data_IF_036554765420
#
_entry.id   IF_036554765420
#
_cell.length_a   1.000
_cell.length_b   1.000
_cell.length_c   1.000
_cell.angle_alpha   90.00
_cell.angle_beta   90.00
_cell.angle_gamma   90.00
#
_symmetry.space_group_name_H-M   'P 1'
#
loop_
_entity.id
_entity.type
_entity.pdbx_description
1 polymer ?
#
# COMPACT_ATOMS: atom_id res chain seq x y z
N UNK A 1 -4.82 -2.79 -18.35
CA UNK A 1 -3.88 -1.73 -18.03
C UNK A 1 -4.74 -0.95 -16.43
N UNK A 2 -3.97 -0.59 -15.33
CA UNK A 2 -4.71 0.04 -14.29
C UNK A 2 -3.63 1.51 -14.63
N UNK A 3 -5.33 2.20 -14.44
CA UNK A 3 -5.28 3.39 -14.05
C UNK A 3 -4.52 4.17 -13.33
N UNK A 4 -3.90 5.59 -13.22
CA UNK A 4 -3.05 6.55 -12.19
C UNK A 4 -4.41 6.45 -10.79
N UNK A 5 -3.93 6.56 -10.02
CA UNK A 5 -4.66 6.60 -8.85
C UNK A 5 -5.77 5.36 -8.24
N UNK A 6 -5.73 4.62 -9.66
CA UNK A 6 -6.55 3.37 -9.00
C UNK A 6 -5.82 2.42 -8.28
N UNK A 7 -6.45 1.34 -7.46
CA UNK A 7 -5.93 0.22 -6.50
C UNK A 7 -7.19 -0.69 -7.46
N UNK A 8 -6.18 -1.92 -7.95
CA UNK A 8 -6.79 -3.30 -8.26
C UNK A 8 -6.32 -4.33 -6.84
N UNK A 9 -7.13 -5.09 -7.04
CA UNK A 9 -6.88 -6.49 -6.15
C UNK A 9 -6.95 -7.69 -7.15
N UNK A 10 -6.17 -8.84 -7.26
CA UNK A 10 -6.08 -10.01 -7.50
C UNK A 10 -6.34 -10.76 -7.00
N UNK A 11 -6.20 -12.36 -7.51
CA UNK A 11 -5.70 -13.23 -6.53
C UNK A 11 -4.59 -13.87 -7.16
N UNK A 12 -3.68 -13.98 -5.83
CA UNK A 12 -2.08 -14.66 -6.47
C UNK A 12 -1.85 -15.66 -5.31
N UNK A 13 -1.37 -16.52 -6.18
CA UNK A 13 -1.19 -18.10 -4.77
C UNK A 13 -1.91 -18.27 -3.64
N UNK A 14 -3.45 -17.97 -3.43
CA UNK A 14 -4.16 -18.20 -2.58
C UNK A 14 -4.57 -16.63 -1.78
N UNK A 15 -3.83 -15.90 -1.80
CA UNK A 15 -4.07 -14.33 -1.23
C UNK A 15 -4.60 -13.31 -1.86
N UNK A 16 -5.41 -11.86 -1.54
CA UNK A 16 -5.15 -10.99 -2.14
C UNK A 16 -3.88 -10.31 -2.91
N UNK A 17 -3.95 -9.96 -3.77
CA UNK A 17 -2.29 -8.86 -4.21
C UNK A 17 -3.07 -8.07 -4.79
N UNK A 18 -2.58 -6.44 -4.06
CA UNK A 18 -2.95 -5.01 -4.45
C UNK A 18 -2.01 -4.68 -5.70
N UNK A 19 -2.24 -4.08 -6.40
CA UNK A 19 -1.60 -3.26 -7.39
C UNK A 19 -2.07 -1.79 -7.34
N UNK A 20 -1.66 -0.97 -6.93
CA UNK A 20 -1.63 -0.02 -7.08
C UNK A 20 -0.71 1.16 -8.07
N UNK A 21 -1.74 1.65 -8.90
CA UNK A 21 -0.83 2.85 -9.99
C UNK A 21 -0.84 4.40 -9.08
N UNK A 22 0.02 4.58 -8.56
CA UNK A 22 0.42 5.78 -7.87
C UNK A 22 0.98 6.51 -8.63
N UNK A 23 0.12 8.24 -7.68
CA UNK A 23 0.10 9.31 -8.60
C UNK A 23 1.93 9.88 -8.58
N UNK A 24 2.17 10.96 -8.88
CA UNK A 24 3.26 11.56 -8.88
C UNK A 24 3.61 12.34 -7.27
N UNK A 25 2.06 13.03 -7.11
CA UNK A 25 2.51 13.37 -5.43
C UNK A 25 2.05 12.28 -4.26
N UNK A 26 1.25 11.21 -4.53
CA UNK A 26 1.68 10.11 -3.79
C UNK A 26 2.71 9.72 -3.77
N UNK A 27 3.72 9.50 -4.77
CA UNK A 27 5.30 9.30 -4.49
C UNK A 27 5.93 10.26 -3.49
N UNK A 28 5.96 11.39 -3.89
CA UNK A 28 6.11 12.61 -3.17
C UNK A 28 6.17 12.50 -1.74
N UNK A 29 4.57 12.07 -1.00
CA UNK A 29 4.12 12.39 -0.13
C UNK A 29 4.64 11.15 0.90
N UNK A 30 5.02 10.14 0.03
CA UNK A 30 5.39 8.76 0.81
C UNK A 30 6.67 8.85 0.99
N UNK A 31 7.75 9.02 0.03
CA UNK A 31 9.11 9.57 -0.09
C UNK A 31 9.79 10.24 1.06
N UNK A 32 8.82 11.60 1.72
CA UNK A 32 8.82 12.19 2.13
C UNK A 32 8.42 12.06 4.07
N UNK A 33 8.25 10.90 4.52
CA UNK A 33 8.00 10.41 5.79
C UNK A 33 8.49 10.41 6.83
N UNK A 34 8.84 11.22 7.72
CA UNK A 34 9.67 10.41 8.94
C UNK A 34 9.83 9.19 9.00
N UNK A 35 10.97 8.67 9.50
CA UNK A 35 11.10 7.14 9.44
C UNK A 35 10.78 7.36 10.79
N UNK A 36 11.28 8.02 12.27
CA UNK A 36 10.87 7.96 13.66
C UNK A 36 9.11 7.90 14.14
N UNK A 37 8.16 8.41 13.10
CA UNK A 37 6.93 8.19 13.32
C UNK A 37 6.81 7.03 13.11
N UNK A 38 7.37 6.07 12.09
CA UNK A 38 6.81 4.84 11.56
C UNK A 38 7.16 3.93 13.02
N UNK A 39 5.92 2.67 13.03
CA UNK A 39 6.12 1.64 14.01
C UNK A 39 6.94 0.81 13.23
N UNK A 40 6.90 0.55 12.59
CA UNK A 40 8.17 -0.53 11.78
C UNK A 40 8.72 0.50 10.62
N UNK A 41 10.03 1.06 10.70
CA UNK A 41 10.55 1.95 9.42
C UNK A 41 11.23 1.18 8.77
N UNK A 42 10.61 2.12 7.50
CA UNK A 42 11.44 1.92 6.32
C UNK A 42 11.08 2.67 5.35
N UNK A 43 11.78 3.11 4.13
CA UNK A 43 11.89 3.99 3.02
C UNK A 43 10.90 3.33 2.09
N UNK A 44 10.41 4.23 1.06
CA UNK A 44 9.38 3.75 0.57
C UNK A 44 10.08 3.13 -0.69
N UNK A 45 11.36 3.74 -0.80
CA UNK A 45 12.51 3.21 -2.37
C UNK A 45 13.06 2.01 -1.89
N UNK A 46 12.88 1.18 -0.29
CA UNK A 46 13.02 -0.32 -0.04
C UNK A 46 12.41 -1.33 -0.46
N UNK A 47 11.21 -0.46 -0.84
CA UNK A 47 9.12 -1.37 -0.75
C UNK A 47 9.31 -1.68 -2.01
N UNK A 48 9.58 -0.49 -2.95
CA UNK A 48 9.64 -0.62 -4.54
C UNK A 48 10.15 -0.61 -5.45
N UNK A 49 10.51 -1.32 -6.57
CA UNK A 49 11.43 -1.36 -7.74
C UNK A 49 11.07 -0.22 -8.53
N UNK A 50 9.85 0.45 -8.81
CA UNK A 50 9.64 1.25 -9.87
C UNK A 50 8.24 2.64 -9.07
N UNK A 51 8.79 3.58 -8.67
CA UNK A 51 8.13 4.31 -7.43
C UNK A 51 6.14 4.45 -8.39
N UNK A 52 5.83 4.17 -9.44
CA UNK A 52 4.65 4.29 -9.85
C UNK A 52 3.81 3.54 -9.52
N UNK A 53 4.92 2.38 -8.94
CA UNK A 53 4.42 1.05 -9.25
C UNK A 53 4.50 0.23 -7.25
N UNK A 54 3.25 0.37 -6.70
CA UNK A 54 2.88 -0.62 -5.04
C UNK A 54 1.98 -1.57 -5.43
N UNK A 55 2.94 -2.90 -5.33
CA UNK A 55 2.44 -3.82 -5.57
C UNK A 55 2.66 -4.74 -3.72
N UNK A 56 1.59 -5.18 -3.07
CA UNK A 56 1.72 -5.55 -1.88
C UNK A 56 0.68 -6.90 -1.73
N UNK A 57 1.05 -7.56 -0.35
CA UNK A 57 0.35 -8.75 -0.59
C UNK A 57 -0.96 -8.33 0.68
N UNK A 58 -2.04 -8.32 0.15
CA UNK A 58 -3.07 -7.68 0.96
C UNK A 58 -3.88 -8.06 2.09
N UNK A 59 -2.43 -9.02 2.99
CA UNK A 59 -2.64 -9.60 3.72
C UNK A 59 -2.37 -8.86 5.39
N UNK A 60 -3.38 -8.18 6.20
CA UNK A 60 -3.04 -7.58 7.50
C UNK A 60 -2.00 -8.12 8.26
N UNK A 61 -0.92 -7.93 8.97
CA UNK A 61 0.35 -8.30 9.68
C UNK A 61 -0.37 -8.79 10.58
N UNK A 62 -1.24 -8.07 11.74
CA UNK A 62 -1.77 -8.63 12.36
C UNK A 62 -2.55 -9.96 12.34
N UNK A 63 -3.62 -9.85 12.07
CA UNK A 63 -4.30 -11.50 12.06
C UNK A 63 -4.80 -11.94 10.52
N UNK A 64 -4.13 -10.96 9.51
CA UNK A 64 -4.72 -11.37 8.18
C UNK A 64 -6.04 -11.48 7.29
N UNK A 65 -6.35 -10.63 8.53
CA UNK A 65 -7.95 -10.09 7.24
C UNK A 65 -7.22 -8.70 6.14
N UNK A 66 -8.53 -9.09 5.32
CA UNK A 66 -8.23 -8.14 3.88
C UNK A 66 -8.23 -6.57 3.97
N UNK A 67 -7.31 -5.74 4.52
CA UNK A 67 -7.34 -4.24 4.00
C UNK A 67 -8.35 -3.55 3.33
N UNK A 68 -9.21 -2.72 3.72
CA UNK A 68 -10.12 -1.92 2.35
C UNK A 68 -8.96 -0.80 2.11
N UNK A 69 -8.89 -0.28 0.22
CA UNK A 69 -8.32 -0.07 -0.15
C UNK A 69 -9.18 1.45 -0.17
N UNK A 70 -8.31 2.61 0.22
CA UNK A 70 -8.71 4.12 0.29
C UNK A 70 -9.22 4.63 1.24
N UNK A 71 -9.45 3.84 2.29
CA UNK A 71 -9.62 4.22 3.56
C UNK A 71 -8.56 4.17 4.63
N UNK A 72 -9.20 4.76 5.80
CA UNK A 72 -7.99 5.23 6.82
C UNK A 72 -7.56 6.12 6.69
N UNK A 73 -6.92 6.94 8.08
CA UNK A 73 -6.76 7.98 8.23
C UNK A 73 -5.23 8.76 7.44
N UNK A 74 -4.62 7.75 7.10
CA UNK A 74 -3.63 8.04 6.23
C UNK A 74 -3.67 7.67 4.44
N UNK A 75 -4.80 7.58 4.18
CA UNK A 75 -5.00 7.75 2.27
C UNK A 75 -4.20 6.03 1.82
N UNK A 76 -4.03 5.20 2.72
CA UNK A 76 -3.44 3.98 2.31
C UNK A 76 -4.66 2.42 2.50
N UNK A 77 -4.73 2.05 3.58
CA UNK A 77 -5.67 0.62 3.46
C UNK A 77 -6.11 0.78 5.00
N UNK A 78 -7.29 0.68 5.32
CA UNK A 78 -7.49 0.22 6.83
C UNK A 78 -8.01 -1.11 6.64
N UNK A 79 -7.57 -2.17 7.99
CA UNK A 79 -8.51 -3.27 8.02
C UNK A 79 -9.15 -3.33 9.06
N UNK A 80 -10.65 -3.43 8.97
CA UNK A 80 -11.80 -3.34 10.11
C UNK A 80 -12.11 -4.33 10.93
N UNK A 81 -10.92 -4.89 10.89
CA UNK A 81 -11.11 -6.18 12.03
C UNK A 81 -10.68 -5.80 13.75
N UNK A 82 -9.96 -4.46 13.49
CA UNK A 82 -9.42 -4.28 15.05
C UNK A 82 -8.82 -3.07 14.57
#
# INVERSE_FOLDING_TARGET
>A
DIPEGKNVTFKWRGKPLFIRHRSAAEIEQEENVPLDILRDPQTDSERVQKSQWLVVIGVCTHLGCVPIANAGDYGGYYCPCH
#
